data_IF_475454569920
#
_entry.id   IF_475454569920
#
_cell.length_a   1.000
_cell.length_b   1.000
_cell.length_c   1.000
_cell.angle_alpha   90.00
_cell.angle_beta   90.00
_cell.angle_gamma   90.00
#
_symmetry.space_group_name_H-M   'P 1'
#
loop_
_entity.id
_entity.type
_entity.pdbx_description
1 polymer ?
#
# COMPACT_ATOMS: atom_id res chain seq x y z
N UNK A 1 -15.23 19.88 -2.65
CA UNK A 1 -15.66 18.87 -3.76
C UNK A 1 -15.19 19.22 -5.23
N UNK A 2 -13.77 19.46 -5.11
CA UNK A 2 -13.45 20.02 -6.37
C UNK A 2 -12.96 18.71 -7.05
N UNK A 3 -12.32 18.22 -8.52
CA UNK A 3 -12.26 17.01 -9.08
C UNK A 3 -11.03 17.41 -8.94
N UNK A 4 -9.77 18.40 -8.62
CA UNK A 4 -8.28 18.61 -8.77
C UNK A 4 -7.89 18.13 -7.29
N UNK A 5 -8.83 17.87 -6.27
CA UNK A 5 -8.51 17.42 -4.91
C UNK A 5 -8.10 16.15 -4.89
N UNK A 6 -9.18 15.48 -5.55
CA UNK A 6 -9.61 13.85 -5.59
C UNK A 6 -7.97 13.26 -6.49
N UNK A 7 -7.69 14.17 -7.15
CA UNK A 7 -6.51 13.76 -8.17
C UNK A 7 -5.14 13.90 -7.48
N UNK A 8 -4.76 14.85 -6.75
CA UNK A 8 -3.69 15.19 -5.72
C UNK A 8 -3.69 14.44 -4.60
N UNK A 9 -4.94 13.82 -3.88
CA UNK A 9 -5.20 12.76 -2.71
C UNK A 9 -4.70 11.40 -3.36
N UNK A 10 -5.03 11.10 -4.55
CA UNK A 10 -4.47 9.76 -5.48
C UNK A 10 -2.75 9.89 -5.73
N UNK A 11 -2.47 11.25 -6.05
CA UNK A 11 -1.02 10.88 -6.31
C UNK A 11 -0.39 11.06 -5.15
N UNK A 12 -1.12 11.83 -3.44
CA UNK A 12 -0.16 11.50 -2.44
C UNK A 12 -0.44 10.03 -1.77
N UNK A 13 -1.17 9.30 -2.33
CA UNK A 13 -1.17 7.69 -1.65
C UNK A 13 -0.43 6.86 -2.33
N UNK A 14 0.04 7.40 -3.66
CA UNK A 14 1.10 6.52 -4.40
C UNK A 14 2.22 7.24 -4.08
N UNK A 15 2.80 8.38 -3.81
CA UNK A 15 3.72 8.70 -3.35
C UNK A 15 4.56 8.88 -1.60
N UNK A 16 4.06 8.45 -1.14
CA UNK A 16 4.35 7.22 -0.09
C UNK A 16 4.45 5.79 -0.33
N UNK A 17 5.69 5.12 -0.87
CA UNK A 17 6.20 3.96 -1.34
C UNK A 17 5.60 2.74 -0.50
N UNK A 18 5.71 3.00 0.83
CA UNK A 18 4.86 2.05 2.07
C UNK A 18 3.86 2.00 2.09
N UNK A 19 2.82 2.93 1.96
CA UNK A 19 1.64 3.08 2.27
C UNK A 19 0.88 2.30 0.97
N UNK A 20 1.48 2.86 -0.50
CA UNK A 20 1.25 2.29 -1.32
C UNK A 20 0.71 0.76 -1.01
N UNK A 21 2.10 0.24 -1.15
CA UNK A 21 2.73 -1.21 -1.36
C UNK A 21 1.62 -2.08 0.16
N UNK A 22 1.85 -1.04 1.20
CA UNK A 22 0.68 -2.26 2.32
C UNK A 22 -0.66 -2.48 1.54
N UNK A 23 -1.46 -1.40 1.17
CA UNK A 23 -2.45 -1.28 0.30
C UNK A 23 -2.92 -2.49 -0.74
N UNK A 24 -2.03 -2.50 -1.89
CA UNK A 24 -1.86 -3.24 -2.84
C UNK A 24 -1.74 -4.62 -2.43
N UNK A 25 -0.71 -4.82 -1.00
CA UNK A 25 -0.67 -5.89 -0.54
C UNK A 25 -1.61 -6.61 0.46
N UNK A 26 -2.51 -6.06 0.84
CA UNK A 26 -3.55 -6.21 1.72
C UNK A 26 -4.85 -6.47 0.33
N UNK A 27 -5.29 -5.95 -0.57
CA UNK A 27 -5.94 -6.31 -1.93
C UNK A 27 -5.55 -7.74 -2.14
N UNK A 28 -4.66 -7.88 -2.31
CA UNK A 28 -3.64 -8.87 -2.99
C UNK A 28 -4.20 -9.97 -2.00
N UNK A 29 -3.59 -10.04 -1.06
CA UNK A 29 -4.10 -11.52 0.22
C UNK A 29 -5.77 -11.55 0.50
N UNK A 30 -6.29 -10.73 0.04
CA UNK A 30 -8.28 -10.67 0.21
C UNK A 30 -8.36 -11.78 -1.90
N UNK A 31 -7.62 -11.49 -2.33
CA UNK A 31 -7.67 -12.07 -3.97
C UNK A 31 -7.42 -13.62 -3.43
N UNK A 32 -6.06 -13.92 -3.00
CA UNK A 32 -5.50 -14.88 -2.92
C UNK A 32 -6.40 -16.03 -1.86
N UNK A 33 -7.01 -15.17 -1.01
CA UNK A 33 -7.76 -16.38 0.32
C UNK A 33 -9.00 -16.65 -0.48
N UNK A 34 -9.59 -15.64 -1.29
CA UNK A 34 -11.23 -15.76 -2.11
C UNK A 34 -10.72 -17.01 -3.06
N UNK A 35 -9.69 -16.91 -3.74
CA UNK A 35 -8.80 -17.99 -4.50
C UNK A 35 -9.01 -19.32 -4.09
N UNK A 36 -8.17 -19.39 -3.03
CA UNK A 36 -8.16 -20.47 -2.22
C UNK A 36 -9.06 -21.25 -1.64
N UNK A 37 -10.28 -20.66 -1.41
CA UNK A 37 -11.49 -20.86 -0.87
C UNK A 37 -12.75 -21.46 -2.24
N UNK A 38 -12.81 -20.78 -3.24
CA UNK A 38 -13.07 -20.97 -4.49
C UNK A 38 -12.65 -22.24 -4.59
N UNK A 39 -11.79 -22.18 -5.45
CA UNK A 39 -10.43 -23.21 -5.69
C UNK A 39 -10.58 -24.39 -5.02
N UNK A 40 -10.27 -24.44 -3.64
CA UNK A 40 -10.58 -26.04 -2.85
C UNK A 40 -11.61 -26.20 -2.70
N UNK A 41 -12.92 -25.64 -2.82
CA UNK A 41 -14.57 -25.99 -3.36
C UNK A 41 -14.30 -26.43 -4.46
N UNK A 42 -13.22 -26.66 -5.65
CA UNK A 42 -13.71 -27.51 -6.79
C UNK A 42 -14.36 -25.95 -8.22
N UNK A 43 -14.05 -24.82 -7.56
CA UNK A 43 -14.74 -23.74 -8.76
C UNK A 43 -13.08 -23.82 -9.37
N UNK A 44 -13.67 -23.39 -10.97
CA UNK A 44 -12.51 -23.29 -12.06
C UNK A 44 -11.85 -21.67 -11.39
N UNK A 45 -10.62 -22.04 -11.97
CA UNK A 45 -9.57 -20.85 -12.00
C UNK A 45 -10.54 -19.32 -12.59
N UNK A 46 -10.90 -19.60 -13.77
CA UNK A 46 -11.23 -18.69 -14.24
C UNK A 46 -12.67 -17.93 -13.87
N UNK A 47 -13.96 -18.94 -13.14
CA UNK A 47 -15.09 -18.41 -12.41
C UNK A 47 -14.54 -17.88 -11.17
N UNK A 48 -13.10 -18.43 -10.14
CA UNK A 48 -12.69 -17.92 -8.95
C UNK A 48 -12.37 -16.69 -9.59
N UNK A 49 -11.24 -16.29 -10.00
CA UNK A 49 -11.15 -14.57 -10.65
C UNK A 49 -12.46 -13.80 -10.70
N UNK A 50 -13.33 -14.10 -11.48
CA UNK A 50 -14.05 -13.17 -11.89
C UNK A 50 -15.23 -13.17 -10.52
N UNK A 51 -15.59 -14.01 -9.78
CA UNK A 51 -15.89 -13.75 -8.61
C UNK A 51 -15.45 -12.93 -7.58
N UNK A 52 -13.41 -12.98 -7.95
CA UNK A 52 -13.11 -12.20 -7.26
C UNK A 52 -12.92 -10.73 -7.38
N UNK A 53 -13.37 -10.45 -8.21
CA UNK A 53 -13.47 -9.16 -9.03
C UNK A 53 -14.69 -8.04 -7.74
N UNK A 54 -15.10 -8.73 -7.37
CA UNK A 54 -16.60 -8.01 -6.30
C UNK A 54 -16.01 -7.58 -4.94
N UNK A 55 -14.75 -8.34 -5.14
CA UNK A 55 -13.87 -8.34 -3.14
C UNK A 55 -12.67 -6.80 -3.52
N UNK A 56 -12.35 -6.57 -4.50
CA UNK A 56 -11.78 -5.18 -4.14
C UNK A 56 -12.35 -4.20 -5.10
N UNK A 57 -12.02 -3.06 -4.13
CA UNK A 57 -12.51 -2.02 -5.06
C UNK A 57 -11.19 -1.10 -5.46
N UNK A 58 -10.25 -1.63 -5.62
CA UNK A 58 -8.62 -0.96 -6.54
C UNK A 58 -8.87 -1.10 -7.42
N UNK A 59 -9.01 0.02 -8.07
CA UNK A 59 -8.70 0.55 -9.68
C UNK A 59 -7.91 -0.83 -10.52
N UNK A 60 -6.49 -0.68 -9.85
CA UNK A 60 -5.27 -1.22 -10.29
C UNK A 60 -5.83 -2.79 -9.95
N UNK A 61 -6.13 -3.01 -9.15
CA UNK A 61 -6.27 -4.49 -8.65
C UNK A 61 -7.14 -5.07 -9.89
N UNK A 62 -8.69 -4.39 -9.94
CA UNK A 62 -9.31 -5.02 -10.91
C UNK A 62 -9.04 -5.29 -12.55
N UNK A 63 -8.00 -4.06 -12.74
CA UNK A 63 -7.34 -3.79 -14.15
C UNK A 63 -6.54 -5.25 -14.28
N UNK A 64 -5.56 -5.28 -13.39
CA UNK A 64 -4.84 -6.91 -13.00
C UNK A 64 -5.55 -7.49 -13.38
N UNK A 65 -6.68 -8.19 -12.80
CA UNK A 65 -7.86 -9.38 -12.97
C UNK A 65 -8.37 -9.53 -14.10
N UNK A 66 -8.82 -8.18 -14.88
CA UNK A 66 -9.58 -8.51 -16.18
C UNK A 66 -8.03 -9.03 -17.31
N UNK A 67 -7.12 -8.21 -16.79
CA UNK A 67 -6.09 -8.23 -17.65
C UNK A 67 -5.94 -9.91 -17.17
N UNK A 68 -5.68 -10.77 -16.72
CA UNK A 68 -5.51 -11.78 -16.01
C UNK A 68 -6.36 -13.33 -16.79
N UNK A 69 -7.71 -12.56 -16.47
CA UNK A 69 -9.06 -13.29 -17.52
C UNK A 69 -9.01 -13.43 -18.82
N UNK A 70 -8.40 -11.91 -19.48
CA UNK A 70 -8.42 -11.62 -21.05
C UNK A 70 -6.87 -12.75 -21.37
N UNK A 71 -5.70 -12.88 -20.40
CA UNK A 71 -4.91 -13.96 -20.61
C UNK A 71 -5.08 -14.96 -20.96
N UNK A 72 -5.92 -15.54 -20.02
CA UNK A 72 -6.81 -17.11 -19.97
C UNK A 72 -7.02 -17.68 -21.10
N UNK A 73 -7.93 -16.39 -21.26
CA UNK A 73 -9.15 -16.54 -22.87
C UNK A 73 -8.00 -16.54 -24.14
N UNK A 74 -7.12 -16.16 -24.00
CA UNK A 74 -6.00 -16.26 -25.07
C UNK A 74 -5.34 -17.55 -25.12
N UNK A 75 -5.13 -18.01 -24.25
CA UNK A 75 -4.29 -19.54 -23.64
C UNK A 75 -2.62 -19.17 -22.85
N UNK A 76 -2.80 -17.78 -22.29
CA UNK A 76 -1.76 -17.26 -21.72
C UNK A 76 -2.15 -17.60 -20.05
N UNK A 77 -0.59 -17.30 -19.48
CA UNK A 77 -0.46 -17.26 -18.21
C UNK A 77 -1.30 -15.84 -17.42
N UNK A 78 -2.16 -16.35 -16.45
CA UNK A 78 -2.97 -15.44 -15.99
C UNK A 78 -2.01 -15.18 -15.00
N UNK A 79 -1.52 -15.47 -14.55
CA UNK A 79 -0.09 -14.88 -13.25
C UNK A 79 0.58 -13.41 -14.06
N UNK A 80 0.73 -13.86 -15.47
CA UNK A 80 1.37 -12.61 -16.19
C UNK A 80 1.19 -11.19 -15.92
N UNK A 81 -0.39 -10.68 -15.63
CA UNK A 81 -0.12 -9.40 -15.65
C UNK A 81 0.11 -8.98 -13.79
N UNK A 82 -0.07 -9.59 -13.03
CA UNK A 82 0.60 -10.07 -11.82
C UNK A 82 2.33 -9.28 -11.84
N UNK A 83 2.78 -10.05 -12.22
CA UNK A 83 4.18 -10.02 -12.76
C UNK A 83 4.68 -8.50 -13.50
N UNK A 84 4.07 -8.42 -14.47
CA UNK A 84 4.67 -6.96 -15.22
C UNK A 84 4.06 -6.07 -14.46
N UNK A 85 2.43 -6.31 -13.41
CA UNK A 85 2.65 -4.69 -12.57
C UNK A 85 3.86 -4.35 -11.86
N UNK A 86 4.43 -5.14 -11.12
CA UNK A 86 5.43 -5.13 -10.72
C UNK A 86 5.64 -4.71 -9.16
N UNK A 87 3.96 -4.94 -8.55
CA UNK A 87 3.47 -4.76 -7.14
C UNK A 87 3.74 -5.78 -6.29
N UNK A 88 3.54 -6.99 -7.21
CA UNK A 88 3.40 -8.33 -6.40
C UNK A 88 5.64 -8.75 -6.38
N UNK A 89 5.65 -8.86 -5.70
CA UNK A 89 6.96 -9.83 -5.17
C UNK A 89 6.96 -10.70 -6.39
N UNK A 90 8.49 -11.25 -6.56
CA UNK A 90 8.71 -12.53 -7.32
C UNK A 90 8.40 -14.12 -6.95
N UNK A 91 8.81 -13.69 -5.14
CA UNK A 91 7.89 -14.61 -4.63
C UNK A 91 6.85 -15.16 -4.64
N UNK A 92 5.83 -14.20 -4.69
CA UNK A 92 4.30 -14.61 -4.56
C UNK A 92 3.92 -15.13 -6.16
N UNK A 93 4.54 -14.62 -7.51
CA UNK A 93 4.33 -15.18 -8.33
C UNK A 93 4.92 -16.24 -8.87
N UNK A 94 6.12 -16.49 -8.19
CA UNK A 94 6.24 -17.52 -8.50
C UNK A 94 6.05 -19.12 -7.63
N UNK A 95 5.07 -18.74 -6.33
CA UNK A 95 4.28 -19.41 -6.16
C UNK A 95 2.98 -20.19 -6.40
N UNK A 96 2.53 -19.19 -7.33
CA UNK A 96 1.57 -19.13 -7.85
C UNK A 96 1.81 -20.25 -9.18
N UNK A 97 3.08 -19.75 -9.71
CA UNK A 97 3.74 -20.68 -10.87
C UNK A 97 3.68 -22.06 -10.41
N UNK A 98 4.50 -22.23 -9.21
CA UNK A 98 4.25 -23.60 -8.79
C UNK A 98 3.46 -24.57 -8.76
N UNK A 99 2.05 -23.69 -7.89
CA UNK A 99 0.77 -24.09 -7.51
C UNK A 99 0.53 -24.33 -8.96
N UNK A 100 0.78 -23.75 -9.78
CA UNK A 100 -0.07 -24.03 -11.23
C UNK A 100 0.50 -25.49 -11.97
N UNK A 101 1.65 -26.08 -11.40
CA UNK A 101 2.48 -27.45 -11.75
C UNK A 101 2.42 -28.27 -11.19
N UNK A 102 0.93 -27.84 -9.83
CA UNK A 102 1.67 -29.27 -8.60
C UNK A 102 0.22 -29.15 -8.15
N UNK A 103 -0.35 -29.00 -7.12
CA UNK A 103 -1.54 -28.39 -6.16
C UNK A 103 -1.80 -26.82 -6.25
N UNK A 104 -2.66 -26.35 -6.72
CA UNK A 104 -2.92 -24.53 -6.57
C UNK A 104 -3.39 -24.58 -5.28
N UNK A 105 -4.82 -25.37 -4.66
CA UNK A 105 -5.08 -25.18 -3.73
C UNK A 105 -3.76 -25.12 -2.26
N UNK A 106 -3.23 -26.43 -2.22
CA UNK A 106 -2.42 -26.17 -0.84
C UNK A 106 -1.59 -24.64 -1.60
N UNK A 107 -0.99 -24.37 -2.33
CA UNK A 107 -0.16 -23.62 -2.52
C UNK A 107 -1.10 -22.27 -2.28
N UNK A 108 -1.99 -21.86 -2.56
CA UNK A 108 -2.27 -20.40 -2.18
C UNK A 108 -2.70 -20.60 -1.09
N UNK A 109 -2.94 -21.44 -0.37
CA UNK A 109 -3.39 -21.73 1.33
C UNK A 109 -1.80 -20.96 2.11
N UNK A 110 -0.48 -21.96 1.39
CA UNK A 110 0.28 -21.86 1.41
C UNK A 110 1.17 -20.10 1.93
N UNK A 111 0.47 -19.60 0.23
CA UNK A 111 0.66 -18.31 -0.03
C UNK A 111 -0.01 -17.34 0.77
N UNK A 112 -1.22 -17.28 0.93
CA UNK A 112 -2.01 -16.63 2.04
C UNK A 112 -1.37 -16.60 3.24
N UNK A 113 -0.44 -17.56 3.97
CA UNK A 113 0.14 -17.82 5.18
C UNK A 113 1.13 -16.56 5.22
N UNK A 114 2.06 -17.33 4.42
CA UNK A 114 2.56 -16.12 4.01
C UNK A 114 2.86 -14.40 3.99
N UNK A 115 1.63 -14.32 3.13
CA UNK A 115 1.41 -13.13 2.66
C UNK A 115 0.66 -12.46 4.20
N UNK A 116 0.12 -13.09 5.10
CA UNK A 116 -0.33 -12.52 6.25
C UNK A 116 1.06 -12.12 7.09
N UNK A 117 2.76 -12.49 6.90
CA UNK A 117 3.18 -12.66 7.47
C UNK A 117 4.19 -11.46 6.87
N UNK A 118 3.84 -11.39 5.81
CA UNK A 118 4.37 -10.39 4.54
C UNK A 118 3.74 -8.81 5.40
N UNK A 119 2.23 -8.67 5.28
CA UNK A 119 1.61 -7.54 5.86
C UNK A 119 1.74 -7.16 7.26
N UNK A 120 1.87 -8.51 8.27
CA UNK A 120 2.44 -7.94 9.67
C UNK A 120 3.36 -7.05 10.21
N UNK A 121 4.97 -7.59 8.91
CA UNK A 121 5.86 -7.50 9.51
C UNK A 121 6.14 -5.90 8.28
N UNK A 122 5.03 -5.55 7.44
CA UNK A 122 4.94 -4.39 7.12
C UNK A 122 4.66 -3.35 7.51
N UNK A 123 3.54 -3.39 8.50
CA UNK A 123 2.51 -2.99 9.39
C UNK A 123 3.39 -2.69 10.78
N UNK A 124 4.46 -3.67 11.26
CA UNK A 124 5.36 -3.31 12.23
C UNK A 124 6.32 -2.59 11.97
N UNK A 125 6.99 -2.68 10.67
CA UNK A 125 7.69 -1.27 10.13
C UNK A 125 6.99 0.16 10.17
N UNK A 126 6.02 0.00 9.29
CA UNK A 126 5.14 1.46 9.64
C UNK A 126 4.85 2.24 11.18
N UNK A 127 4.60 0.66 11.88
CA UNK A 127 4.46 1.26 13.08
C UNK A 127 5.62 1.92 14.01
N UNK A 128 7.31 1.23 13.75
CA UNK A 128 8.08 1.92 14.30
C UNK A 128 8.31 3.08 13.78
N UNK A 129 8.20 3.69 12.70
CA UNK A 129 8.44 5.01 12.05
C UNK A 129 7.33 5.80 12.60
N UNK A 130 6.50 5.47 12.98
CA UNK A 130 5.15 6.09 13.33
C UNK A 130 6.19 7.55 14.57
N UNK A 131 6.54 6.73 15.28
CA UNK A 131 7.23 8.04 16.57
C UNK A 131 8.15 9.16 16.17
N UNK A 132 8.90 8.18 15.08
CA UNK A 132 10.00 9.23 14.37
C UNK A 132 9.15 10.61 13.45
N UNK A 133 8.20 10.37 13.19
CA UNK A 133 7.42 11.15 11.93
C UNK A 133 6.38 12.39 12.83
N UNK A 134 6.06 11.45 14.00
CA UNK A 134 5.34 12.68 15.15
C UNK A 134 6.41 13.58 15.55
N UNK A 135 7.57 12.84 16.36
CA UNK A 135 8.71 13.69 16.86
C UNK A 135 9.24 15.17 15.85
N UNK A 136 9.50 14.78 14.59
CA UNK A 136 9.76 15.83 13.71
C UNK A 136 8.45 16.94 13.12
N UNK A 137 7.50 16.29 13.19
CA UNK A 137 6.26 17.21 13.13
C UNK A 137 6.40 18.32 14.43
N UNK A 138 6.21 17.75 15.44
CA UNK A 138 6.57 18.55 16.72
C UNK A 138 7.77 19.40 16.58
N UNK A 139 9.09 19.14 16.56
CA UNK A 139 10.06 19.21 16.58
C UNK A 139 9.86 20.76 15.51
N UNK A 140 8.94 20.49 14.31
CA UNK A 140 8.79 21.98 13.32
C UNK A 140 7.58 22.72 13.63
N UNK A 141 6.83 22.16 14.71
CA UNK A 141 6.24 23.10 14.98
C UNK A 141 6.96 24.20 16.22
N UNK A 142 7.82 23.27 17.32
CA UNK A 142 8.33 24.21 18.15
C UNK A 142 9.31 25.01 17.67
N UNK A 143 10.32 24.95 16.31
CA UNK A 143 10.78 25.55 15.73
C UNK A 143 10.14 27.31 15.39
N UNK A 144 8.70 27.09 14.63
CA UNK A 144 8.56 27.86 14.08
C UNK A 144 7.38 28.75 15.50
N UNK A 145 7.65 28.03 16.70
CA UNK A 145 6.71 28.74 17.72
C UNK A 145 8.20 29.81 18.47
N UNK A 146 8.81 29.10 18.50
CA UNK A 146 10.15 29.82 18.66
C UNK A 146 10.40 31.31 17.94
N UNK A 147 10.56 30.73 16.52
CA UNK A 147 10.89 31.94 15.59
C UNK A 147 9.66 33.22 15.75
N UNK A 148 8.59 32.78 15.59
CA UNK A 148 7.43 33.82 15.70
C UNK A 148 7.25 34.07 17.14
N UNK A 149 7.61 33.60 18.31
CA UNK A 149 7.52 34.47 19.62
C UNK A 149 8.35 34.96 19.91
N UNK A 150 9.40 34.14 19.86
CA UNK A 150 10.66 34.45 20.95
C UNK A 150 11.52 35.65 20.14
N UNK A 151 11.52 35.21 19.04
CA UNK A 151 12.31 36.75 18.11
C UNK A 151 11.92 38.27 18.29
N UNK A 152 10.33 38.51 18.23
CA UNK A 152 9.84 39.56 18.62
C UNK A 152 9.70 40.00 19.98
N UNK A 153 9.58 39.06 20.79
CA UNK A 153 10.18 39.61 22.25
C UNK A 153 11.40 40.32 22.65
N UNK A 154 12.75 39.42 22.31
CA UNK A 154 13.42 40.07 22.00
C UNK A 154 13.72 41.00 21.67
N UNK A 155 13.63 41.50 20.54
CA UNK A 155 13.58 42.77 19.34
C UNK A 155 13.13 43.75 21.03
N UNK A 156 12.09 43.74 21.31
CA UNK A 156 11.26 44.90 22.07
C UNK A 156 11.87 44.58 23.57
N UNK A 157 12.77 43.96 23.97
CA UNK A 157 13.74 43.85 24.93
C UNK A 157 15.05 44.84 24.88
N UNK A 158 15.39 44.20 23.81
CA UNK A 158 16.75 44.86 23.04
C UNK A 158 16.76 46.54 22.40
N UNK A 159 15.64 46.39 21.97
CA UNK A 159 15.71 47.84 21.56
C UNK A 159 15.25 49.03 22.75
N UNK A 160 14.03 48.03 23.88
CA UNK A 160 14.32 49.10 25.01
C UNK A 160 15.21 49.25 25.72
N UNK A 161 16.31 48.80 25.64
CA UNK A 161 17.64 48.93 26.39
C UNK A 161 18.47 50.39 25.92
N UNK A 162 18.62 49.74 24.22
CA UNK A 162 18.90 51.58 23.28
C UNK A 162 18.25 52.58 23.61
N UNK A 163 17.14 52.81 24.13
CA UNK A 163 16.58 53.83 23.95
C UNK A 163 17.17 54.56 25.43
N UNK A 164 17.27 53.76 26.41
CA UNK A 164 17.58 53.98 28.30
C UNK A 164 18.58 54.76 28.15
N UNK A 165 19.92 54.22 26.82
CA UNK A 165 21.08 55.23 27.03
C UNK A 165 21.34 56.20 25.90
N UNK A 166 20.25 57.04 25.86
CA UNK A 166 20.99 58.01 25.76
C UNK A 166 19.67 58.99 26.24
#
# INVERSE_FOLDING_TARGET
NTPRGRYNFHYFKYTMPIFGNLIFLLDFSRLIQALELNISNGMRIQDALDVSKNITNNQVMLAIIETSMNNMLAGNSWIQPFEDSGLCSSMHTEMLKIGMQTDLPEMLKKLNEYMNMDIKNTIDKVTAIMPQVVYSIVGVVLIFFVVVVLVPVIQVYMGGFMFESM
#
